data_IF_172892037195
#
_entry.id   IF_172892037195
#
_cell.length_a   1.000
_cell.length_b   1.000
_cell.length_c   1.000
_cell.angle_alpha   90.00
_cell.angle_beta   90.00
_cell.angle_gamma   90.00
#
_symmetry.space_group_name_H-M   'P 1'
#
loop_
_entity.id
_entity.type
_entity.pdbx_description
1 polymer ?
#
# COMPACT_ATOMS: atom_id res chain seq x y z
N UNK A 1 1.33 -48.30 45.08
CA UNK A 1 1.84 -47.32 44.71
C UNK A 1 3.21 -46.97 43.51
N UNK A 2 4.40 -47.31 43.63
CA UNK A 2 5.29 -47.50 42.85
C UNK A 2 4.97 -47.61 41.01
N UNK A 3 4.33 -48.50 41.30
CA UNK A 3 3.80 -48.57 39.90
C UNK A 3 2.96 -48.07 38.78
N UNK A 4 1.96 -47.91 40.08
CA UNK A 4 0.89 -46.64 39.08
C UNK A 4 1.76 -44.99 38.69
N UNK A 5 2.66 -44.76 39.76
CA UNK A 5 3.28 -43.82 39.99
C UNK A 5 3.97 -43.72 38.47
N UNK A 6 4.99 -44.63 38.33
CA UNK A 6 5.47 -44.86 37.18
C UNK A 6 5.27 -44.95 35.77
N UNK A 7 3.53 -45.66 35.87
CA UNK A 7 2.53 -45.87 34.51
C UNK A 7 2.17 -44.05 34.21
N UNK A 8 1.69 -43.37 34.98
CA UNK A 8 1.28 -42.33 35.17
C UNK A 8 2.59 -40.95 34.52
N UNK A 9 3.57 -41.26 34.73
CA UNK A 9 4.48 -40.75 34.48
C UNK A 9 4.77 -41.13 33.04
N UNK A 10 4.76 -41.91 32.41
CA UNK A 10 5.23 -42.58 31.02
C UNK A 10 4.04 -42.54 29.98
N UNK A 11 2.45 -42.01 30.96
CA UNK A 11 1.43 -41.86 30.31
C UNK A 11 1.80 -40.84 29.73
N UNK A 12 2.24 -39.53 30.71
CA UNK A 12 2.26 -38.08 30.26
C UNK A 12 3.51 -37.85 29.61
N UNK A 13 4.56 -38.76 29.29
CA UNK A 13 5.51 -38.45 28.32
C UNK A 13 5.04 -38.45 27.36
N UNK A 14 4.56 -39.79 26.74
CA UNK A 14 3.51 -40.31 25.73
C UNK A 14 2.70 -38.74 24.94
N UNK A 15 2.15 -38.11 25.85
CA UNK A 15 0.75 -37.15 25.84
C UNK A 15 1.58 -36.11 24.86
N UNK A 16 2.51 -35.62 26.18
CA UNK A 16 3.61 -34.54 25.86
C UNK A 16 4.45 -35.11 24.15
N UNK A 17 4.94 -35.81 23.85
CA UNK A 17 5.57 -36.46 22.61
C UNK A 17 4.71 -36.60 21.54
N UNK A 18 3.37 -36.94 21.86
CA UNK A 18 2.50 -36.86 21.26
C UNK A 18 2.06 -35.25 20.56
N UNK A 19 1.75 -34.34 21.55
CA UNK A 19 1.93 -33.00 21.60
C UNK A 19 3.06 -32.38 20.81
N UNK A 20 4.07 -32.84 21.12
CA UNK A 20 5.31 -32.29 19.74
C UNK A 20 5.32 -32.73 18.59
N UNK A 21 4.82 -34.00 18.31
CA UNK A 21 5.01 -34.62 17.12
C UNK A 21 3.65 -33.84 16.23
N UNK A 22 2.39 -33.41 17.08
CA UNK A 22 1.70 -32.56 16.12
C UNK A 22 1.74 -31.09 15.77
N UNK A 23 2.39 -30.87 17.03
CA UNK A 23 3.14 -29.66 16.89
C UNK A 23 3.91 -29.23 15.64
N UNK A 24 4.69 -30.09 15.50
CA UNK A 24 6.04 -29.99 14.54
C UNK A 24 5.65 -30.52 13.26
N UNK A 25 4.79 -31.35 13.11
CA UNK A 25 3.38 -31.79 11.85
C UNK A 25 2.91 -30.74 11.14
N UNK A 26 2.21 -29.92 12.24
CA UNK A 26 1.78 -28.57 11.94
C UNK A 26 2.21 -27.13 11.73
N UNK A 27 3.90 -27.19 11.87
CA UNK A 27 4.56 -25.86 11.41
C UNK A 27 4.77 -25.75 10.19
N UNK A 28 5.18 -24.22 10.35
CA UNK A 28 4.53 -23.67 9.00
C UNK A 28 5.74 -23.99 7.88
N UNK A 29 6.14 -24.99 7.65
CA UNK A 29 7.02 -25.21 6.66
C UNK A 29 6.40 -24.97 4.65
N UNK A 30 7.65 -24.67 4.33
CA UNK A 30 6.75 -24.81 2.62
C UNK A 30 6.21 -25.92 2.46
N UNK A 31 6.40 -26.96 2.59
CA UNK A 31 5.50 -27.78 1.98
C UNK A 31 4.48 -28.54 2.76
N UNK A 32 4.14 -28.09 4.13
CA UNK A 32 2.71 -28.10 4.89
C UNK A 32 2.40 -27.06 4.62
N UNK A 33 2.56 -25.78 4.32
CA UNK A 33 1.77 -24.25 3.84
C UNK A 33 0.67 -24.83 2.38
N UNK A 34 2.03 -25.46 1.45
CA UNK A 34 1.39 -25.73 0.18
C UNK A 34 0.68 -27.43 -0.01
N UNK A 35 0.36 -27.95 0.87
CA UNK A 35 -0.52 -29.02 1.10
C UNK A 35 -2.23 -28.51 1.68
N UNK A 36 -1.76 -27.50 2.50
CA UNK A 36 -2.88 -26.50 2.76
C UNK A 36 -3.76 -26.10 1.97
N UNK A 37 -2.94 -25.32 1.33
CA UNK A 37 -3.46 -25.04 0.06
C UNK A 37 -4.24 -25.37 -0.66
N UNK A 38 -3.81 -26.25 -1.09
CA UNK A 38 -4.59 -27.04 -2.34
C UNK A 38 -5.74 -28.07 -1.85
N UNK A 39 -5.87 -28.06 -0.06
CA UNK A 39 -6.89 -29.04 0.18
C UNK A 39 -8.28 -27.83 0.74
N UNK A 40 -8.08 -26.83 0.86
CA UNK A 40 -8.93 -26.14 1.72
C UNK A 40 -9.48 -24.49 0.49
N UNK A 41 -9.34 -24.38 -0.51
CA UNK A 41 -10.02 -23.63 -1.09
C UNK A 41 -11.46 -23.63 -1.49
N UNK A 42 -11.93 -22.90 -0.95
CA UNK A 42 -13.23 -22.95 -1.17
C UNK A 42 -13.66 -21.14 -1.19
N UNK A 43 -14.90 -20.79 -1.80
CA UNK A 43 -15.47 -19.35 -1.92
C UNK A 43 -16.81 -19.83 -0.94
N UNK A 44 -16.89 -18.19 -0.21
CA UNK A 44 -17.95 -17.94 0.93
C UNK A 44 -18.71 -16.82 0.66
N UNK A 45 -19.95 -16.46 0.92
CA UNK A 45 -20.74 -15.19 1.24
C UNK A 45 -20.03 -14.67 2.73
N UNK A 46 -19.07 -13.34 2.23
CA UNK A 46 -19.26 -12.48 3.12
C UNK A 46 -19.76 -11.99 4.07
N UNK A 47 -19.18 -11.49 5.37
CA UNK A 47 -19.91 -10.73 6.07
C UNK A 47 -19.64 -9.40 6.09
N UNK A 48 -20.00 -7.91 6.39
CA UNK A 48 -19.91 -6.88 6.54
C UNK A 48 -19.70 -6.94 8.23
N UNK A 49 -18.79 -6.30 8.53
CA UNK A 49 -18.28 -5.58 9.79
C UNK A 49 -19.22 -4.35 9.89
N UNK A 50 -20.10 -4.65 11.34
CA UNK A 50 -20.88 -3.35 11.46
C UNK A 50 -20.21 -2.50 12.02
N UNK A 51 -19.10 -2.17 12.16
CA UNK A 51 -17.97 -1.24 13.20
C UNK A 51 -17.07 -0.32 12.39
N UNK A 52 -17.30 -0.52 10.67
CA UNK A 52 -16.43 -0.11 10.02
C UNK A 52 -16.65 1.59 10.09
N UNK A 53 -15.28 1.54 9.72
CA UNK A 53 -14.60 3.73 9.94
C UNK A 53 -13.49 3.91 9.10
N UNK A 54 -13.79 5.12 8.53
CA UNK A 54 -12.60 5.59 7.98
C UNK A 54 -11.84 7.13 8.38
N UNK A 55 -10.78 7.38 9.06
CA UNK A 55 -10.59 8.08 9.64
C UNK A 55 -11.27 8.41 10.53
N UNK A 56 -11.62 7.12 11.71
CA UNK A 56 -12.62 7.63 13.08
C UNK A 56 -14.05 7.89 12.50
N UNK A 57 -14.49 8.50 11.54
CA UNK A 57 -15.40 8.67 10.97
C UNK A 57 -16.15 7.27 10.21
N UNK A 58 -17.61 6.68 11.04
CA UNK A 58 -17.96 5.57 10.80
C UNK A 58 -18.71 5.76 9.81
N UNK A 59 -18.82 4.40 9.21
CA UNK A 59 -19.43 4.39 7.84
C UNK A 59 -21.47 3.90 8.70
N UNK A 60 -21.83 4.64 7.67
CA UNK A 60 -23.86 4.28 7.92
C UNK A 60 -24.24 3.14 7.56
N UNK A 61 -23.85 1.83 7.93
CA UNK A 61 -24.20 0.77 7.34
C UNK A 61 -25.63 0.17 7.68
N UNK A 62 -26.00 0.75 8.49
CA UNK A 62 -27.74 0.69 8.74
C UNK A 62 -28.44 1.10 7.04
N UNK A 63 -27.99 2.03 6.41
CA UNK A 63 -28.87 2.36 5.16
C UNK A 63 -28.56 0.81 4.56
N UNK A 64 -29.52 0.80 3.51
CA UNK A 64 -29.37 -0.11 2.62
C UNK A 64 -28.43 0.10 1.47
N UNK A 65 -28.38 0.99 1.23
CA UNK A 65 -27.54 1.40 -0.20
C UNK A 65 -26.45 1.67 0.61
N UNK A 66 -25.62 2.18 1.15
CA UNK A 66 -24.03 1.75 1.92
C UNK A 66 -24.09 0.70 2.05
N UNK A 67 -24.76 -0.35 2.75
CA UNK A 67 -24.44 -1.54 3.01
C UNK A 67 -24.22 -2.38 1.66
N UNK A 68 -24.96 -2.22 0.93
CA UNK A 68 -24.71 -3.09 -0.51
C UNK A 68 -23.55 -2.19 -1.15
N UNK A 69 -23.30 -1.06 -1.27
CA UNK A 69 -21.99 -0.84 -2.02
C UNK A 69 -20.67 -1.16 -0.99
N UNK A 70 -20.64 -1.26 0.32
CA UNK A 70 -19.43 -1.68 1.27
C UNK A 70 -19.25 -3.25 0.69
N UNK A 71 -20.59 -3.97 1.12
CA UNK A 71 -20.30 -5.76 0.80
C UNK A 71 -19.85 -6.16 -0.96
N UNK A 72 -20.11 -5.04 -1.76
CA UNK A 72 -19.65 -5.28 -2.92
C UNK A 72 -18.04 -5.32 -2.79
N UNK A 73 -17.60 -4.05 -2.55
CA UNK A 73 -15.94 -3.68 -2.53
C UNK A 73 -15.52 -4.90 -1.65
N UNK A 74 -16.06 -5.03 -0.49
CA UNK A 74 -15.42 -6.75 -0.13
C UNK A 74 -15.33 -8.24 -1.12
N UNK A 75 -16.47 -8.28 -1.54
CA UNK A 75 -16.51 -9.48 -2.38
C UNK A 75 -15.37 -9.12 -3.31
N UNK A 76 -15.71 -8.22 -4.36
CA UNK A 76 -14.35 -7.88 -5.50
C UNK A 76 -13.10 -7.95 -4.63
N UNK A 77 -12.80 -7.00 -3.84
CA UNK A 77 -11.07 -7.19 -3.37
C UNK A 77 -10.72 -8.80 -2.55
N UNK A 78 -11.86 -9.15 -1.89
CA UNK A 78 -11.63 -10.76 -1.08
C UNK A 78 -11.08 -11.70 -2.70
N UNK A 79 -11.83 -11.99 -3.55
CA UNK A 79 -11.85 -12.74 -4.73
C UNK A 79 -11.08 -12.25 -5.77
N UNK A 80 -10.23 -11.14 -5.54
CA UNK A 80 -9.08 -11.06 -6.33
C UNK A 80 -7.97 -11.46 -5.77
N UNK A 81 -7.56 -12.50 -5.37
CA UNK A 81 -6.57 -13.23 -4.40
C UNK A 81 -5.40 -13.23 -4.84
N UNK A 82 -4.83 -12.69 -6.28
CA UNK A 82 -3.56 -12.20 -6.91
C UNK A 82 -3.40 -10.87 -6.62
N UNK A 83 -3.98 -10.04 -6.62
CA UNK A 83 -4.21 -8.69 -6.60
C UNK A 83 -3.69 -8.72 -4.96
N UNK A 84 -4.55 -8.74 -4.59
CA UNK A 84 -4.65 -8.90 -3.03
C UNK A 84 -3.14 -9.22 -2.08
N UNK A 85 -2.74 -10.60 -2.58
CA UNK A 85 -1.31 -11.19 -2.60
C UNK A 85 -0.26 -10.00 -2.57
N UNK A 86 -0.22 -9.55 -3.92
CA UNK A 86 0.68 -8.27 -4.38
C UNK A 86 0.49 -7.52 -3.12
N UNK A 87 -0.69 -6.59 -3.12
CA UNK A 87 -0.42 -5.50 -2.12
C UNK A 87 -0.25 -5.88 -0.57
N UNK A 88 -0.55 -7.36 -0.10
CA UNK A 88 0.12 -7.19 0.96
C UNK A 88 1.29 -7.53 1.15
N UNK A 89 2.60 -8.26 0.23
CA UNK A 89 3.76 -7.93 -0.24
C UNK A 89 4.55 -6.90 -0.28
N UNK A 90 3.43 -5.70 -0.86
CA UNK A 90 4.06 -4.67 -1.07
C UNK A 90 3.71 -3.44 -0.16
N UNK A 91 2.12 -4.32 0.82
CA UNK A 91 2.41 -2.74 2.21
C UNK A 91 3.34 -3.06 3.30
N UNK A 92 3.67 -4.41 3.25
CA UNK A 92 5.04 -4.33 4.12
C UNK A 92 6.17 -3.52 3.06
N UNK A 93 6.21 -3.76 2.46
CA UNK A 93 8.02 -2.58 2.13
C UNK A 93 7.29 -1.53 1.74
N UNK A 94 6.08 -0.80 1.42
CA UNK A 94 5.74 1.05 1.43
C UNK A 94 5.41 1.58 2.65
N UNK A 95 4.87 0.54 3.44
CA UNK A 95 3.89 1.06 4.37
C UNK A 95 4.78 1.94 5.65
N UNK A 96 5.90 1.13 6.11
CA UNK A 96 6.97 1.49 6.96
C UNK A 96 7.88 3.39 6.08
N UNK A 97 7.59 3.50 5.25
CA UNK A 97 7.64 5.12 4.56
C UNK A 97 6.70 6.06 4.14
N UNK A 98 5.59 5.33 4.24
CA UNK A 98 4.36 6.62 4.44
C UNK A 98 3.83 6.57 5.69
N UNK A 99 3.51 5.46 6.65
CA UNK A 99 2.74 5.97 7.93
C UNK A 99 3.83 6.77 8.67
N UNK A 100 5.13 7.04 8.55
CA UNK A 100 5.30 8.25 9.32
C UNK A 100 5.29 9.49 8.75
N UNK A 101 5.36 9.63 7.09
CA UNK A 101 5.08 10.73 6.69
C UNK A 101 3.53 11.78 7.25
N UNK A 102 2.95 10.19 7.06
CA UNK A 102 1.25 11.08 7.49
C UNK A 102 0.96 10.91 8.70
N UNK A 103 1.47 10.11 9.32
CA UNK A 103 1.70 11.08 11.04
C UNK A 103 2.20 12.43 11.25
N UNK A 104 3.60 12.20 10.79
CA UNK A 104 4.24 13.68 10.49
C UNK A 104 3.37 14.68 10.24
N UNK A 105 2.03 14.76 9.14
CA UNK A 105 1.23 15.55 9.21
C UNK A 105 -0.20 15.68 9.27
N UNK A 106 -0.38 15.26 10.42
CA UNK A 106 -1.26 15.17 11.10
C UNK A 106 -2.54 14.26 10.21
N UNK A 107 -2.44 13.49 9.16
CA UNK A 107 -2.89 12.76 8.00
C UNK A 107 -3.45 11.54 9.01
N UNK A 108 -4.84 11.00 8.89
CA UNK A 108 -4.99 9.81 9.87
C UNK A 108 -4.48 8.56 8.88
N UNK A 109 -3.36 7.62 9.67
CA UNK A 109 -3.19 6.43 9.09
C UNK A 109 -3.68 5.84 8.07
N UNK A 110 -5.43 6.17 7.82
CA UNK A 110 -6.08 4.86 6.76
C UNK A 110 -5.69 5.57 5.69
N UNK A 111 -5.80 6.71 5.40
CA UNK A 111 -5.14 6.80 3.82
C UNK A 111 -4.32 6.48 3.25
N UNK A 112 -2.85 5.51 4.20
CA UNK A 112 -2.14 4.60 3.12
C UNK A 112 -2.84 3.56 2.42
N UNK A 113 -4.08 2.93 2.74
CA UNK A 113 -4.93 2.71 2.11
C UNK A 113 -5.42 2.93 1.00
N UNK A 114 -5.67 4.36 0.78
CA UNK A 114 -5.41 5.49 0.00
C UNK A 114 -4.54 4.99 -1.22
N UNK A 115 -2.93 4.99 -0.84
CA UNK A 115 -2.18 4.78 -2.21
C UNK A 115 -2.33 2.93 -2.59
N UNK A 116 -2.78 2.51 -1.49
CA UNK A 116 -3.25 1.17 -2.41
C UNK A 116 -4.23 1.05 -3.60
N UNK A 117 -5.31 1.50 -3.35
CA UNK A 117 -6.17 1.46 -4.59
C UNK A 117 -5.85 2.41 -5.44
N UNK A 118 -4.76 3.36 -5.54
CA UNK A 118 -4.87 4.20 -6.59
C UNK A 118 -3.60 3.30 -7.35
N UNK A 119 -2.38 2.47 -7.14
CA UNK A 119 -1.60 1.72 -7.44
C UNK A 119 -1.69 0.90 -7.10
N UNK A 120 -1.91 -0.16 -6.64
CA UNK A 120 -1.54 -1.13 -5.66
C UNK A 120 -0.30 -1.47 -5.26
N UNK A 121 0.30 0.34 -4.95
CA UNK A 121 1.73 0.75 -4.42
C UNK A 121 2.64 0.02 -5.55
N UNK A 122 2.44 0.83 -6.28
CA UNK A 122 3.48 0.70 -7.68
C UNK A 122 3.66 2.37 -8.25
N UNK A 123 4.50 2.15 -9.06
CA UNK A 123 5.22 3.12 -9.87
C UNK A 123 4.58 3.36 -11.43
N UNK A 124 2.77 3.26 -11.10
CA UNK A 124 1.95 3.04 -12.20
C UNK A 124 1.64 4.61 -13.08
N UNK A 125 1.50 4.55 -13.97
CA UNK A 125 0.51 5.54 -14.90
C UNK A 125 -0.45 5.44 -15.29
N UNK A 126 -1.61 6.33 -15.16
CA UNK A 126 -2.80 6.07 -15.37
C UNK A 126 -2.99 6.57 -17.29
N UNK A 127 -3.73 6.08 -18.02
CA UNK A 127 -4.41 6.92 -18.94
C UNK A 127 -4.17 8.50 -19.13
N UNK A 128 -4.53 9.12 -17.63
CA UNK A 128 -5.14 10.61 -17.77
C UNK A 128 -3.56 11.52 -17.31
N UNK A 129 -2.48 10.19 -16.93
CA UNK A 129 -1.17 10.75 -16.75
C UNK A 129 -0.95 10.82 -15.66
N UNK A 130 -1.73 10.38 -14.59
CA UNK A 130 -1.64 10.95 -13.06
C UNK A 130 0.14 9.56 -12.82
N UNK A 131 0.84 9.83 -12.10
CA UNK A 131 1.81 8.97 -11.98
C UNK A 131 2.43 8.41 -10.16
N UNK A 132 2.96 7.19 -10.54
CA UNK A 132 3.83 6.47 -9.12
C UNK A 132 2.45 6.50 -8.07
N UNK A 133 3.00 5.92 -6.65
CA UNK A 133 2.22 5.20 -5.97
C UNK A 133 0.86 6.14 -5.76
N UNK A 134 1.10 7.15 -5.69
CA UNK A 134 0.09 8.36 -5.14
C UNK A 134 -0.64 8.79 -6.24
N UNK A 135 -1.10 8.10 -7.55
CA UNK A 135 -1.41 8.94 -8.66
C UNK A 135 -1.76 10.33 -9.23
N UNK A 136 -0.15 10.83 -8.73
CA UNK A 136 -0.18 12.28 -8.93
C UNK A 136 -0.55 13.01 -10.04
N UNK A 137 -1.15 13.93 -10.59
CA UNK A 137 -1.44 14.25 -11.88
C UNK A 137 -0.19 15.72 -12.03
N UNK A 138 0.25 15.88 -13.29
CA UNK A 138 1.34 16.66 -12.90
C UNK A 138 1.40 17.93 -12.76
N UNK A 139 0.03 18.26 -12.97
CA UNK A 139 -0.12 20.31 -12.66
C UNK A 139 -0.22 20.12 -10.82
N UNK A 140 -1.20 19.13 -10.19
CA UNK A 140 -0.87 19.07 -8.99
C UNK A 140 0.55 18.83 -8.35
N UNK A 141 1.21 18.16 -8.89
CA UNK A 141 2.66 17.92 -8.13
C UNK A 141 3.75 19.09 -8.42
N UNK A 142 3.79 19.52 -9.18
CA UNK A 142 4.46 20.92 -10.01
C UNK A 142 3.67 22.48 -8.42
N UNK A 143 2.49 22.31 -8.47
CA UNK A 143 1.80 22.90 -7.41
C UNK A 143 2.01 22.97 -6.67
N UNK A 144 2.70 21.77 -5.84
CA UNK A 144 3.22 21.61 -4.65
C UNK A 144 4.45 20.85 -4.30
N UNK A 145 5.18 21.44 -5.77
CA UNK A 145 6.53 21.70 -5.51
C UNK A 145 7.62 20.57 -5.85
N UNK A 146 6.87 19.56 -6.39
CA UNK A 146 7.76 18.38 -7.03
C UNK A 146 8.19 18.85 -8.58
N UNK A 147 9.35 18.34 -8.56
CA UNK A 147 10.46 18.57 -9.84
C UNK A 147 9.88 17.70 -11.03
N UNK A 148 9.11 17.95 -12.07
CA UNK A 148 8.44 17.63 -13.12
C UNK A 148 8.66 17.47 -14.28
N UNK A 149 9.98 17.55 -15.11
CA UNK A 149 10.92 17.78 -16.30
C UNK A 149 10.72 16.22 -17.09
N UNK A 150 11.47 16.53 -18.21
CA UNK A 150 12.14 15.31 -18.72
C UNK A 150 13.59 14.22 -18.49
N UNK A 151 14.71 15.17 -17.28
CA UNK A 151 15.29 14.39 -16.60
C UNK A 151 15.12 13.58 -14.98
N UNK A 152 13.79 14.48 -14.51
CA UNK A 152 13.43 14.22 -13.13
C UNK A 152 11.93 14.39 -13.06
N UNK A 153 11.22 13.55 -12.13
CA UNK A 153 9.92 13.40 -12.37
C UNK A 153 9.65 12.98 -11.11
N UNK A 154 9.55 13.77 -9.68
CA UNK A 154 9.44 13.41 -8.26
C UNK A 154 8.07 12.80 -8.22
N UNK A 155 7.37 12.34 -9.09
CA UNK A 155 5.80 12.08 -8.50
C UNK A 155 6.09 10.42 -8.31
N UNK A 156 7.06 9.75 -8.62
CA UNK A 156 7.90 8.52 -8.93
C UNK A 156 8.68 8.37 -7.18
N UNK A 157 8.95 9.57 -7.08
CA UNK A 157 9.58 9.58 -5.67
C UNK A 157 8.88 9.52 -4.08
N UNK A 158 8.24 8.11 -3.95
CA UNK A 158 7.76 7.72 -2.74
C UNK A 158 7.63 8.13 -1.46
N UNK A 159 8.83 9.15 -0.74
CA UNK A 159 8.72 10.37 0.11
C UNK A 159 8.04 11.31 -0.36
N UNK A 160 8.70 11.85 -1.28
CA UNK A 160 7.86 13.69 -2.38
C UNK A 160 6.15 13.38 -2.15
N UNK A 161 6.41 12.69 -2.69
CA UNK A 161 4.94 12.17 -3.60
C UNK A 161 4.23 11.89 -1.93
N UNK A 162 4.29 11.83 -1.43
CA UNK A 162 3.25 11.70 -0.06
C UNK A 162 3.39 12.66 0.84
N UNK A 163 4.58 13.41 0.86
CA UNK A 163 4.07 14.77 1.49
C UNK A 163 2.76 15.73 1.14
N UNK A 164 3.26 15.22 -0.68
CA UNK A 164 2.62 15.88 -1.62
C UNK A 164 0.79 15.71 -1.59
N UNK A 165 0.69 14.26 -1.03
CA UNK A 165 -0.45 13.42 -1.03
C UNK A 165 -1.40 14.01 0.17
N UNK A 166 -0.28 14.29 1.61
CA UNK A 166 -0.55 15.09 2.20
C UNK A 166 -1.36 16.02 2.42
N UNK A 167 -0.30 17.29 1.46
CA UNK A 167 -0.88 18.94 1.43
C UNK A 167 -2.39 18.66 0.91
N UNK A 168 -2.47 17.87 -0.67
CA UNK A 168 -3.92 18.04 -1.26
C UNK A 168 -4.79 17.07 -0.08
N UNK A 169 -4.84 16.53 0.53
CA UNK A 169 -5.81 15.92 1.75
C UNK A 169 -5.93 16.79 3.14
N UNK A 170 -5.07 17.55 3.47
CA UNK A 170 -5.37 18.77 4.44
C UNK A 170 -6.54 19.43 3.81
N UNK A 171 -5.89 20.12 2.70
CA UNK A 171 -6.49 21.42 1.99
C UNK A 171 -7.79 20.59 1.65
N UNK A 172 -7.98 19.40 1.31
CA UNK A 172 -9.34 18.81 0.76
C UNK A 172 -10.48 18.44 2.29
N UNK A 173 -9.64 17.95 2.96
CA UNK A 173 -9.97 18.31 4.52
C UNK A 173 -10.41 19.27 5.00
N UNK A 174 -9.72 20.89 5.04
CA UNK A 174 -10.19 22.01 5.43
C UNK A 174 -11.09 22.43 4.69
N UNK A 175 -11.46 22.38 3.35
CA UNK A 175 -12.60 22.75 2.17
C UNK A 175 -13.55 22.42 2.66
N UNK A 176 -14.17 21.05 2.60
CA UNK A 176 -14.96 19.86 2.81
C UNK A 176 -15.21 19.50 4.19
N UNK A 177 -14.79 19.68 5.55
CA UNK A 177 -14.79 19.24 6.32
C UNK A 177 -15.10 17.96 6.94
N UNK A 178 -15.42 16.80 5.99
CA UNK A 178 -14.75 15.33 6.82
C UNK A 178 -13.58 14.73 5.84
N UNK A 179 -12.68 13.77 6.41
CA UNK A 179 -12.36 13.29 5.79
C UNK A 179 -12.70 11.87 4.92
N UNK A 180 -13.89 11.42 4.84
CA UNK A 180 -14.87 10.76 3.76
C UNK A 180 -14.69 11.39 2.41
N UNK A 181 -15.17 12.90 2.22
CA UNK A 181 -15.63 14.07 1.46
C UNK A 181 -13.57 14.33 1.12
N UNK A 182 -12.62 14.10 1.63
CA UNK A 182 -11.68 14.47 1.33
C UNK A 182 -10.63 13.23 0.88
N UNK A 183 -11.07 12.25 1.02
CA UNK A 183 -10.98 11.14 0.21
C UNK A 183 -11.60 10.80 -1.62
N UNK A 184 -13.04 11.38 -1.02
CA UNK A 184 -13.32 11.45 -2.94
C UNK A 184 -12.71 12.69 -3.51
N UNK A 185 -12.61 13.68 -2.90
CA UNK A 185 -11.79 15.00 -3.46
C UNK A 185 -10.33 14.52 -4.03
N UNK A 186 -9.90 13.66 -3.62
CA UNK A 186 -8.64 12.73 -3.94
C UNK A 186 -8.89 12.33 -5.74
N UNK A 187 -10.20 11.63 -5.81
CA UNK A 187 -9.92 11.31 -7.36
C UNK A 187 -11.15 12.47 -7.65
N UNK A 188 -12.14 12.91 -7.64
CA UNK A 188 -12.90 13.76 -8.28
C UNK A 188 -12.34 15.52 -8.68
N UNK A 189 -11.30 15.47 -7.48
CA UNK A 189 -11.01 17.07 -7.45
C UNK A 189 -12.01 17.75 -6.55
N UNK A 190 -11.33 18.34 -5.22
CA UNK A 190 -11.88 19.46 -4.10
C UNK A 190 -13.60 20.10 -5.16
N UNK A 191 -13.19 21.11 -6.38
CA UNK A 191 -13.59 22.10 -6.72
C UNK A 191 -15.32 21.27 -7.55
N UNK A 192 -14.93 19.92 -8.03
CA UNK A 192 -15.72 18.90 -8.00
C UNK A 192 -16.67 18.27 -7.06
N UNK A 193 -16.37 17.77 -6.04
CA UNK A 193 -16.60 16.94 -4.77
C UNK A 193 -17.47 18.09 -4.28
N UNK A 194 -17.02 19.28 -3.75
CA UNK A 194 -17.50 20.67 -3.52
C UNK A 194 -18.77 21.57 -4.37
N UNK A 195 -18.48 21.34 -5.90
CA UNK A 195 -19.66 21.25 -6.90
C UNK A 195 -21.28 20.32 -6.46
N UNK A 196 -21.23 19.43 -6.30
CA UNK A 196 -21.87 18.18 -6.38
C UNK A 196 -22.71 18.13 -5.17
N UNK A 197 -21.80 18.75 -3.65
CA UNK A 197 -22.88 19.09 -2.85
C UNK A 197 -24.05 20.04 -2.75
N UNK A 198 -22.93 21.02 -2.82
CA UNK A 198 -24.19 22.49 -3.54
C UNK A 198 -24.93 22.23 -4.14
N UNK A 199 -25.21 21.66 -5.36
CA UNK A 199 -26.02 21.04 -6.69
C UNK A 199 -27.08 19.99 -5.66
N UNK A 200 -26.89 18.97 -5.15
CA UNK A 200 -28.03 18.36 -4.69
C UNK A 200 -28.26 18.42 -3.17
N UNK A 201 -27.51 19.60 -2.47
CA UNK A 201 -27.84 20.21 -1.12
C UNK A 201 -27.61 19.01 0.00
N UNK A 202 -26.65 18.56 -0.03
CA UNK A 202 -26.31 17.36 0.57
C UNK A 202 -25.10 17.85 1.43
N UNK A 203 -24.66 17.68 2.01
CA UNK A 203 -22.93 17.87 3.16
C UNK A 203 -22.15 16.47 3.66
N UNK A 204 -22.62 15.48 3.53
CA UNK A 204 -22.06 14.06 3.82
C UNK A 204 -21.65 13.13 2.10
N UNK A 205 -20.79 12.43 2.54
CA UNK A 205 -19.98 11.91 0.83
C UNK A 205 -21.21 10.49 0.69
N UNK A 206 -22.08 9.80 2.20
CA UNK A 206 -22.77 8.82 2.11
C UNK A 206 -24.52 9.27 0.94
N UNK A 207 -24.49 10.49 1.21
CA UNK A 207 -25.76 11.22 0.65
C UNK A 207 -25.23 11.67 -0.72
N UNK A 208 -24.32 11.79 -1.18
CA UNK A 208 -23.22 12.33 -2.21
C UNK A 208 -23.59 11.48 -3.76
N UNK A 209 -24.50 11.78 -4.25
CA UNK A 209 -24.83 11.45 -5.67
C UNK A 209 -23.52 11.87 -6.54
N UNK A 210 -22.21 10.64 -6.80
CA UNK A 210 -21.39 10.62 -7.61
C UNK A 210 -21.29 9.77 -8.67
N UNK A 211 -20.50 10.03 -9.43
CA UNK A 211 -20.44 8.98 -11.07
C UNK A 211 -19.45 7.81 -9.88
N UNK A 212 -19.73 6.47 -11.05
CA UNK A 212 -19.02 5.30 -10.63
C UNK A 212 -18.25 5.30 -9.77
N UNK A 213 -17.24 5.76 -10.88
CA UNK A 213 -15.97 5.91 -9.94
C UNK A 213 -15.76 6.27 -8.79
N UNK A 214 -15.68 7.69 -8.47
CA UNK A 214 -15.63 8.20 -7.14
C UNK A 214 -16.27 7.94 -6.15
N UNK A 215 -18.19 7.41 -6.43
CA UNK A 215 -18.82 6.80 -5.82
C UNK A 215 -18.64 5.26 -4.82
N UNK A 216 -17.72 4.75 -6.21
CA UNK A 216 -16.86 3.90 -5.38
C UNK A 216 -15.59 3.48 -4.41
N UNK A 217 -15.62 5.00 -4.43
CA UNK A 217 -13.96 5.26 -4.03
C UNK A 217 -13.32 4.79 -2.42
N UNK A 218 -14.22 5.37 -1.46
CA UNK A 218 -14.20 5.41 -0.33
C UNK A 218 -14.45 3.80 0.09
N UNK A 219 -15.45 3.16 -0.26
CA UNK A 219 -15.66 1.88 -0.15
C UNK A 219 -14.83 1.07 -0.65
N UNK A 220 -13.65 1.86 -1.33
CA UNK A 220 -12.63 0.11 -2.12
C UNK A 220 -11.35 0.97 -0.82
N UNK A 221 -11.53 1.70 -0.32
CA UNK A 221 -10.37 2.41 0.72
C UNK A 221 -10.62 1.23 1.57
N UNK A 222 -12.28 1.54 2.20
CA UNK A 222 -12.54 1.17 3.33
C UNK A 222 -12.28 -0.60 3.43
N UNK A 223 -12.72 -1.40 2.24
CA UNK A 223 -12.50 -2.60 1.91
C UNK A 223 -10.87 -2.65 2.15
N UNK A 224 -10.09 -2.31 1.49
CA UNK A 224 -8.68 -2.67 1.14
C UNK A 224 -8.14 -2.58 3.14
N UNK A 225 -8.50 -1.32 3.47
CA UNK A 225 -8.41 -1.37 5.29
C UNK A 225 -8.67 -2.81 5.98
N UNK A 226 -9.92 -2.99 5.93
CA UNK A 226 -10.31 -4.32 6.27
C UNK A 226 -10.09 -5.44 6.29
N UNK A 227 -9.43 -5.75 4.52
CA UNK A 227 -8.96 -7.24 4.44
C UNK A 227 -7.41 -7.41 4.69
N UNK A 228 -6.75 -6.15 4.59
CA UNK A 228 -5.16 -5.95 4.80
C UNK A 228 -4.96 -5.90 6.23
N UNK A 229 -5.73 -5.21 7.03
CA UNK A 229 -6.01 -5.29 8.58
C UNK A 229 -5.82 -7.24 9.05
N UNK A 230 -6.79 -7.65 8.48
CA UNK A 230 -7.50 -8.95 8.86
C UNK A 230 -7.06 -10.50 7.93
N UNK A 231 -6.26 -10.54 7.19
CA UNK A 231 -5.80 -10.97 6.03
C UNK A 231 -6.42 -12.88 6.23
N UNK A 232 -6.16 -13.23 7.39
CA UNK A 232 -6.47 -14.57 7.75
C UNK A 232 -8.31 -14.70 7.60
N UNK A 233 -8.86 -13.67 8.29
CA UNK A 233 -10.66 -13.27 8.46
C UNK A 233 -10.91 -13.37 6.57
N UNK A 234 -10.27 -12.97 5.69
CA UNK A 234 -10.49 -12.64 4.06
C UNK A 234 -10.08 -14.12 3.42
N UNK A 235 -9.47 -15.16 3.90
CA UNK A 235 -8.78 -16.36 3.66
C UNK A 235 -7.38 -15.89 2.78
N UNK A 236 -6.66 -15.16 3.18
CA UNK A 236 -5.39 -14.69 2.69
C UNK A 236 -4.52 -14.97 3.60
N UNK A 237 -3.80 -15.93 3.01
CA UNK A 237 -2.59 -17.24 3.81
C UNK A 237 -1.10 -16.43 3.41
N UNK A 238 -0.32 -15.91 4.01
CA UNK A 238 1.22 -15.81 3.80
C UNK A 238 1.60 -16.10 5.16
N UNK A 239 3.17 -16.37 4.75
CA UNK A 239 4.44 -15.89 5.88
C UNK A 239 5.17 -15.02 5.76
N UNK A 240 5.68 -13.92 7.07
CA UNK A 240 6.33 -12.94 6.69
C UNK A 240 7.59 -13.30 6.01
N UNK A 241 8.59 -14.56 5.71
CA UNK A 241 9.21 -14.89 4.47
C UNK A 241 8.38 -14.26 3.11
N UNK A 242 6.69 -14.49 2.90
CA UNK A 242 6.43 -14.41 1.22
C UNK A 242 6.64 -12.62 1.39
N UNK A 243 6.87 -12.24 2.39
CA UNK A 243 6.28 -10.37 1.69
C UNK A 243 7.71 -10.02 1.50
N UNK A 244 7.30 -8.46 0.34
CA UNK A 244 8.81 -7.95 0.51
C UNK A 244 9.15 -7.36 1.58
N UNK A 245 10.67 -7.24 1.57
CA UNK A 245 11.54 -6.24 2.62
C UNK A 245 11.91 -5.11 1.43
N UNK A 246 12.48 -4.08 2.23
CA UNK A 246 13.18 -2.69 1.64
C UNK A 246 14.52 -3.15 1.46
N UNK A 247 14.91 -3.75 0.66
CA UNK A 247 16.72 -3.48 0.11
C UNK A 247 17.21 -2.45 1.06
N UNK A 248 18.17 -2.44 1.93
CA UNK A 248 19.01 -1.43 2.47
C UNK A 248 19.54 -0.41 1.71
N UNK A 249 19.31 0.77 1.60
CA UNK A 249 20.37 1.53 0.78
C UNK A 249 21.14 2.76 1.52
N UNK A 250 22.37 3.86 1.11
CA UNK A 250 22.48 4.52 1.60
C UNK A 250 22.49 6.10 0.41
N UNK A 251 22.55 7.16 0.45
CA UNK A 251 22.35 8.17 0.10
C UNK A 251 23.46 8.54 -0.42
N UNK A 252 23.54 9.07 -1.87
CA UNK A 252 25.05 10.02 -2.36
C UNK A 252 24.05 10.75 -3.33
N UNK A 253 24.88 12.42 -2.17
CA UNK A 253 24.52 13.45 -2.59
C UNK A 253 25.23 13.72 -4.15
N UNK A 254 24.56 14.24 -4.99
CA UNK A 254 25.17 14.58 -6.67
C UNK A 254 24.31 16.11 -6.88
N UNK A 255 24.72 17.18 -6.67
CA UNK A 255 24.73 18.31 -7.31
C UNK A 255 25.48 18.79 -8.56
N UNK A 256 25.83 17.77 -9.40
CA UNK A 256 26.52 18.01 -10.82
C UNK A 256 25.74 17.20 -11.68
N UNK A 257 26.15 17.32 -12.68
CA UNK A 257 25.53 16.58 -14.62
C UNK A 257 25.76 15.13 -14.39
N UNK A 258 25.11 14.23 -14.60
CA UNK A 258 25.60 13.05 -14.78
C UNK A 258 25.34 12.67 -15.89
N UNK A 259 26.48 12.46 -17.00
CA UNK A 259 26.25 12.19 -18.11
C UNK A 259 26.15 10.49 -18.59
N UNK A 260 26.35 10.30 -17.93
CA UNK A 260 25.82 8.07 -18.57
C UNK A 260 25.63 8.18 -17.10
N UNK A 261 24.43 7.34 -16.24
CA UNK A 261 23.48 6.81 -15.42
C UNK A 261 23.86 5.75 -15.19
N UNK A 262 25.01 4.57 -16.18
CA UNK A 262 25.02 3.19 -16.36
C UNK A 262 26.57 3.42 -15.88
N UNK A 263 27.66 3.97 -16.14
CA UNK A 263 29.16 4.18 -15.41
C UNK A 263 28.80 4.97 -14.10
N UNK A 264 27.54 5.63 -13.84
CA UNK A 264 27.70 6.02 -12.54
C UNK A 264 27.40 5.09 -11.99
N UNK A 265 26.59 3.59 -12.26
CA UNK A 265 26.23 2.65 -11.41
C UNK A 265 26.91 1.97 -11.05
N UNK A 266 28.01 2.00 -12.26
CA UNK A 266 28.85 0.64 -12.23
C UNK A 266 30.21 0.94 -11.11
N UNK A 267 30.37 2.50 -10.94
CA UNK A 267 31.31 2.92 -9.40
C UNK A 267 30.78 2.18 -7.99
N UNK A 268 29.13 2.03 -8.41
CA UNK A 268 28.77 1.37 -6.76
C UNK A 268 28.40 -0.36 -7.19
N UNK A 269 29.16 -0.91 -8.16
CA UNK A 269 28.76 -2.31 -8.09
C UNK A 269 27.71 -2.79 -8.94
N UNK A 270 26.61 -1.69 -8.75
CA UNK A 270 25.23 -1.76 -9.70
C UNK A 270 25.06 -1.27 -11.04
N UNK A 271 24.35 -2.46 -11.69
CA UNK A 271 23.71 -1.78 -13.07
C UNK A 271 22.63 -0.60 -12.99
N UNK A 272 22.55 -0.60 -14.24
CA UNK A 272 21.88 0.55 -14.84
C UNK A 272 20.54 0.45 -14.24
N UNK A 273 19.56 -1.03 -14.41
CA UNK A 273 18.41 -1.57 -13.80
C UNK A 273 18.17 -1.54 -12.68
N UNK A 274 19.17 -1.66 -11.93
CA UNK A 274 19.27 -1.63 -10.59
C UNK A 274 19.02 -0.06 -9.92
N UNK A 275 19.64 0.33 -10.14
CA UNK A 275 19.75 2.02 -10.02
C UNK A 275 18.30 2.48 -10.37
N UNK A 276 17.90 2.52 -11.18
CA UNK A 276 16.09 2.63 -11.67
C UNK A 276 15.10 2.11 -10.89
N UNK A 277 15.56 0.92 -10.14
CA UNK A 277 14.93 0.38 -9.26
C UNK A 277 14.57 1.59 -7.68
N UNK A 278 15.51 1.79 -7.67
CA UNK A 278 15.87 2.45 -6.46
C UNK A 278 15.44 4.28 -6.34
N UNK A 279 15.91 4.25 -7.79
CA UNK A 279 15.74 5.82 -8.32
C UNK A 279 14.73 6.31 -9.54
N UNK A 280 13.61 5.60 -9.58
CA UNK A 280 12.62 5.79 -10.25
C UNK A 280 12.20 7.15 -11.02
N UNK A 281 12.49 7.64 -10.05
CA UNK A 281 12.16 9.09 -10.30
C UNK A 281 12.94 10.35 -11.30
N UNK A 282 14.18 9.06 -11.35
CA UNK A 282 15.37 9.50 -12.58
C UNK A 282 14.81 9.14 -14.11
N UNK A 283 14.40 9.82 -14.95
CA UNK A 283 13.50 9.59 -16.34
C UNK A 283 14.67 9.00 -17.15
N UNK A 284 15.29 10.32 -17.44
CA UNK A 284 16.66 9.97 -18.00
C UNK A 284 17.83 9.24 -18.22
N UNK A 285 18.75 8.58 -19.33
CA UNK A 285 19.84 7.70 -18.72
C UNK A 285 20.89 8.52 -18.52
N UNK A 286 20.96 9.90 -18.29
CA UNK A 286 21.80 11.01 -18.24
C UNK A 286 20.59 12.37 -16.93
N UNK A 287 21.86 13.06 -16.29
CA UNK A 287 21.28 13.98 -15.31
C UNK A 287 21.77 15.18 -16.33
N UNK A 288 20.84 16.23 -16.49
CA UNK A 288 21.89 17.84 -17.15
C UNK A 288 22.05 18.75 -15.77
N UNK A 289 21.34 18.57 -14.92
CA UNK A 289 21.85 19.79 -13.64
C UNK A 289 22.21 20.66 -13.75
N UNK A 290 21.79 21.86 -14.64
CA UNK A 290 22.66 22.64 -15.11
C UNK A 290 22.59 23.86 -13.66
N UNK A 291 21.56 24.02 -12.67
CA UNK A 291 20.91 24.82 -11.81
C UNK A 291 22.14 23.64 -10.26
N UNK A 292 22.65 22.87 -10.69
CA UNK A 292 23.74 22.66 -9.20
C UNK A 292 22.84 22.18 -8.45
N UNK A 293 21.31 21.83 -8.48
CA UNK A 293 20.11 21.15 -7.43
C UNK A 293 20.80 20.38 -6.59
N UNK A 294 21.06 20.19 -5.80
CA UNK A 294 21.36 18.94 -4.79
C UNK A 294 20.09 17.97 -5.21
N UNK A 295 20.40 16.31 -5.57
CA UNK A 295 20.02 14.88 -5.59
C UNK A 295 20.70 14.36 -4.67
N UNK A 296 19.87 13.86 -3.69
CA UNK A 296 20.22 12.19 -3.17
C UNK A 296 19.61 11.09 -4.12
N UNK A 297 20.68 10.25 -4.18
CA UNK A 297 20.75 9.23 -5.54
C UNK A 297 20.58 7.96 -4.25
N UNK A 298 19.50 7.16 -4.08
CA UNK A 298 19.73 6.15 -3.21
C UNK A 298 20.73 4.59 -3.98
N UNK A 299 21.44 4.44 -3.18
CA UNK A 299 22.00 3.24 -3.66
C UNK A 299 21.88 1.62 -2.74
N UNK A 300 21.73 0.98 -3.40
CA UNK A 300 21.71 0.09 -2.64
C UNK A 300 22.62 -0.42 -1.80
N UNK A 301 22.88 -1.63 -0.20
CA UNK A 301 23.88 -1.99 -0.08
C UNK A 301 24.56 -2.94 -0.86
N UNK A 302 25.90 -3.72 -0.60
CA UNK A 302 26.49 -4.39 -0.94
C UNK A 302 25.94 -6.10 -0.44
N UNK A 303 25.68 -6.98 -1.33
CA UNK A 303 25.28 -8.52 -0.83
C UNK A 303 23.84 -8.70 -1.16
N UNK A 304 22.99 -7.65 -1.91
CA UNK A 304 21.48 -8.00 -1.55
C UNK A 304 21.06 -8.38 -3.05
N UNK A 305 21.72 -7.84 -4.01
CA UNK A 305 21.92 -8.02 -5.76
C UNK A 305 23.01 -8.75 -6.52
N UNK A 306 22.59 -10.28 -6.84
CA UNK A 306 23.43 -10.79 -7.59
C UNK A 306 23.28 -10.50 -9.31
N UNK A 307 24.74 -9.77 -9.44
CA UNK A 307 24.61 -9.57 -11.24
C UNK A 307 24.82 -10.74 -11.95
N UNK A 308 23.94 -11.78 -12.71
CA UNK A 308 24.20 -12.51 -13.98
C UNK A 308 25.37 -11.94 -14.58
N UNK A 309 26.21 -12.78 -14.20
CA UNK A 309 27.27 -12.07 -15.90
C UNK A 309 27.00 -12.92 -16.74
#
# INVERSE_FOLDING_TARGET
>A
MKIAERLLACLGLLSLCILFIYALQDAPTDENFEKKLINDYNVYALQVPDDLDFAGEALPLNNPDILERMDRELLVNTYWQSNGLLMFKRSKKHFPIIEPILNKHGVPDDFKYLAVIESGLTNAVSPAGARGVWQIMKATGKENGLEVNTNVDERYHLEKATEVACKYLLEAKESLGSWTLAAAAYNAGKAGVSRRLKEQNVTDYYDLLLGEETGRYLFRIVALKEILSNPDKYGFNFREKDLYTNVPTFKVEVDSAVTDFSKFAQKFGINYKILKLHNPWLRERHLNNKTRKLYEIEIPKEGYYDLVQ
#
